data_IF_079074208755
#
_entry.id   IF_079074208755
#
_cell.length_a   1.000
_cell.length_b   1.000
_cell.length_c   1.000
_cell.angle_alpha   90.00
_cell.angle_beta   90.00
_cell.angle_gamma   90.00
#
_symmetry.space_group_name_H-M   'P 1'
#
loop_
_entity.id
_entity.type
_entity.pdbx_description
1 polymer ?
#
# COMPACT_ATOMS: atom_id res chain seq x y z
N UNK A 1 0.02 -51.53 33.07
CA UNK A 1 -0.70 -52.09 33.05
C UNK A 1 -1.92 -51.32 32.79
N UNK A 2 -2.21 -50.89 31.28
CA UNK A 2 -2.75 -52.04 30.41
C UNK A 2 -4.25 -51.95 30.40
N UNK A 3 -5.35 -51.42 30.23
CA UNK A 3 -6.64 -52.02 29.34
C UNK A 3 -6.69 -50.69 27.96
N UNK A 4 -6.13 -51.38 26.56
CA UNK A 4 -6.79 -50.46 25.64
C UNK A 4 -7.68 -51.64 24.97
N UNK A 5 -8.86 -51.16 25.36
CA UNK A 5 -10.32 -52.20 24.25
C UNK A 5 -10.19 -51.55 23.64
N UNK A 6 -10.30 -52.77 22.33
CA UNK A 6 -10.59 -52.94 20.83
C UNK A 6 -12.35 -53.01 20.69
N UNK A 7 -12.50 -51.92 20.04
CA UNK A 7 -14.03 -52.46 19.30
C UNK A 7 -13.70 -52.16 17.90
N UNK A 8 -13.73 -53.72 17.36
CA UNK A 8 -13.88 -53.55 15.79
C UNK A 8 -15.22 -53.74 15.06
N UNK A 9 -15.48 -52.94 14.65
CA UNK A 9 -16.61 -53.22 13.71
C UNK A 9 -16.42 -53.70 11.99
N UNK A 10 -17.69 -54.20 11.74
CA UNK A 10 -17.34 -55.42 10.57
C UNK A 10 -18.04 -54.54 9.56
N UNK A 11 -17.55 -54.52 8.62
CA UNK A 11 -18.06 -54.13 7.40
C UNK A 11 -19.13 -55.44 6.81
N UNK A 12 -20.48 -55.29 7.14
CA UNK A 12 -21.60 -56.25 5.88
C UNK A 12 -21.67 -55.92 4.74
N UNK A 13 -21.20 -56.80 3.51
CA UNK A 13 -21.15 -56.56 2.00
C UNK A 13 -22.78 -56.90 1.70
N UNK A 14 -23.83 -56.21 1.63
CA UNK A 14 -24.26 -56.53 0.51
C UNK A 14 -24.33 -56.28 -0.39
N UNK A 15 -24.80 -57.32 -1.48
CA UNK A 15 -24.44 -57.48 -2.96
C UNK A 15 -26.02 -56.76 -3.43
N UNK A 16 -26.27 -55.94 -4.19
CA UNK A 16 -27.19 -55.23 -5.04
C UNK A 16 -26.91 -55.91 -6.09
N UNK A 17 -27.36 -56.75 -6.50
CA UNK A 17 -27.85 -56.98 -8.09
C UNK A 17 -28.49 -55.92 -8.91
N UNK A 18 -27.44 -55.52 -10.19
CA UNK A 18 -27.91 -54.35 -10.95
C UNK A 18 -28.93 -55.31 -12.16
N UNK A 19 -30.02 -54.90 -11.95
CA UNK A 19 -30.78 -54.66 -13.52
C UNK A 19 -29.97 -54.06 -14.41
N UNK A 20 -29.27 -54.92 -15.77
CA UNK A 20 -28.66 -54.12 -16.86
C UNK A 20 -30.31 -53.21 -17.46
N UNK A 21 -30.72 -52.25 -17.54
CA UNK A 21 -31.66 -51.61 -18.59
C UNK A 21 -31.43 -51.52 -19.82
N UNK A 22 -31.71 -52.20 -20.40
CA UNK A 22 -31.40 -52.35 -22.39
C UNK A 22 -31.23 -50.52 -22.57
N UNK A 23 -30.18 -49.94 -22.89
CA UNK A 23 -30.27 -48.66 -23.29
C UNK A 23 -30.18 -49.04 -24.80
N UNK A 24 -30.97 -48.33 -25.54
CA UNK A 24 -30.97 -48.05 -27.14
C UNK A 24 -29.62 -47.16 -27.30
N UNK A 25 -28.46 -47.49 -28.05
CA UNK A 25 -27.36 -46.72 -27.71
C UNK A 25 -27.57 -45.80 -28.64
N UNK A 26 -27.77 -44.35 -28.88
CA UNK A 26 -27.56 -43.26 -29.74
C UNK A 26 -25.68 -43.87 -29.89
N UNK A 27 -25.48 -43.95 -30.66
CA UNK A 27 -24.25 -43.84 -31.48
C UNK A 27 -23.15 -42.70 -30.95
N UNK A 28 -22.28 -42.81 -30.06
CA UNK A 28 -21.57 -41.74 -29.40
C UNK A 28 -20.54 -41.21 -30.79
N UNK A 29 -21.01 -39.87 -30.78
CA UNK A 29 -20.33 -38.80 -30.94
C UNK A 29 -18.69 -38.73 -30.03
N UNK A 30 -17.51 -39.69 -30.74
CA UNK A 30 -16.04 -39.53 -29.59
C UNK A 30 -16.30 -38.08 -29.03
N UNK A 31 -15.89 -38.04 -27.45
CA UNK A 31 -15.46 -36.53 -26.99
C UNK A 31 -14.62 -35.79 -27.86
N UNK A 32 -13.29 -36.05 -28.66
CA UNK A 32 -12.32 -36.13 -29.70
C UNK A 32 -13.07 -35.30 -30.69
N UNK A 33 -14.45 -35.10 -31.18
CA UNK A 33 -14.92 -34.86 -32.40
C UNK A 33 -15.81 -33.43 -31.90
N UNK A 34 -15.96 -33.40 -30.49
CA UNK A 34 -17.04 -32.25 -29.67
C UNK A 34 -15.76 -31.01 -30.39
N UNK A 35 -16.76 -29.66 -30.79
CA UNK A 35 -15.81 -28.17 -31.08
C UNK A 35 -15.04 -28.13 -29.35
N UNK A 36 -14.17 -27.92 -29.22
CA UNK A 36 -13.42 -27.77 -27.74
C UNK A 36 -14.08 -26.33 -27.69
N UNK A 37 -14.54 -25.87 -26.00
CA UNK A 37 -15.15 -24.55 -26.20
C UNK A 37 -13.90 -23.85 -26.52
N UNK A 38 -14.50 -22.54 -26.93
CA UNK A 38 -13.38 -21.24 -26.97
C UNK A 38 -12.19 -21.05 -25.63
N UNK A 39 -11.05 -20.89 -25.78
CA UNK A 39 -10.42 -20.34 -25.25
C UNK A 39 -11.31 -19.16 -24.07
N UNK A 40 -11.06 -18.74 -22.67
CA UNK A 40 -11.87 -17.85 -22.52
C UNK A 40 -11.26 -16.81 -22.76
N UNK A 41 -11.31 -15.47 -23.15
CA UNK A 41 -10.91 -14.58 -23.76
C UNK A 41 -9.72 -13.98 -22.69
N UNK A 42 -8.88 -13.51 -22.58
CA UNK A 42 -7.88 -13.22 -21.65
C UNK A 42 -8.17 -11.78 -21.36
N UNK A 43 -8.86 -11.29 -20.01
CA UNK A 43 -9.14 -10.17 -19.79
C UNK A 43 -7.95 -9.42 -19.63
N UNK A 44 -8.16 -8.16 -20.75
CA UNK A 44 -6.93 -7.37 -20.09
C UNK A 44 -6.27 -6.78 -18.57
N UNK A 45 -4.68 -6.71 -18.85
CA UNK A 45 -4.16 -6.51 -17.30
C UNK A 45 -4.88 -5.77 -16.68
N UNK A 46 -4.79 -5.72 -14.98
CA UNK A 46 -5.70 -5.04 -14.26
C UNK A 46 -4.59 -3.80 -14.28
N UNK A 47 -4.58 -2.67 -14.39
CA UNK A 47 -3.66 -1.37 -14.57
C UNK A 47 -3.23 -0.81 -13.14
N UNK A 48 -3.84 -1.30 -12.05
CA UNK A 48 -3.62 -0.52 -10.70
C UNK A 48 -3.55 0.69 -10.69
N UNK A 49 -3.99 1.77 -11.56
CA UNK A 49 -3.69 2.77 -11.46
C UNK A 49 -4.25 3.20 -10.06
N UNK A 50 -4.97 2.96 -9.34
CA UNK A 50 -5.32 3.83 -8.29
C UNK A 50 -4.53 2.58 -6.92
N UNK A 51 -3.67 1.85 -7.06
CA UNK A 51 -3.21 1.52 -6.12
C UNK A 51 -2.27 1.91 -5.44
N UNK A 52 -2.16 1.86 -3.69
CA UNK A 52 -0.78 2.63 -3.11
C UNK A 52 0.50 2.21 -4.15
N UNK A 53 1.33 3.47 -4.16
CA UNK A 53 2.83 2.69 -4.37
C UNK A 53 3.13 1.68 -3.26
N UNK A 54 4.12 0.65 -2.85
CA UNK A 54 4.59 -0.44 -2.11
C UNK A 54 5.59 -0.09 -1.74
N UNK A 55 6.22 1.34 -2.04
CA UNK A 55 7.59 1.33 -1.87
C UNK A 55 7.97 2.74 -2.01
N UNK A 56 7.66 3.29 -1.77
CA UNK A 56 8.34 5.07 -1.17
C UNK A 56 9.37 5.15 -0.91
N UNK A 57 10.36 5.98 -1.79
CA UNK A 57 11.90 5.84 -0.91
C UNK A 57 11.92 6.86 -0.39
N UNK A 58 12.91 7.00 1.00
CA UNK A 58 12.88 7.99 1.49
C UNK A 58 13.39 9.38 0.91
N UNK A 59 12.39 10.36 1.86
CA UNK A 59 12.83 11.57 0.99
C UNK A 59 14.04 12.49 1.95
N UNK A 60 14.23 13.20 0.97
CA UNK A 60 15.47 14.54 1.55
C UNK A 60 15.02 15.15 2.82
N UNK A 61 13.91 15.30 2.71
CA UNK A 61 13.39 16.30 4.12
C UNK A 61 13.87 15.07 5.66
N UNK A 62 13.01 13.93 5.11
CA UNK A 62 13.87 12.86 6.16
C UNK A 62 15.22 12.67 6.78
N UNK A 63 15.93 12.82 5.63
CA UNK A 63 17.30 12.89 5.93
C UNK A 63 18.31 13.96 6.59
N UNK A 64 17.35 15.02 5.86
CA UNK A 64 18.00 16.60 6.73
C UNK A 64 17.17 16.51 8.21
N UNK A 65 16.24 15.89 8.39
CA UNK A 65 15.90 16.29 9.46
C UNK A 65 16.60 15.48 10.55
N UNK A 66 17.01 13.60 10.12
CA UNK A 66 17.39 12.75 10.96
C UNK A 66 19.25 13.34 11.37
N UNK A 67 19.79 14.25 10.53
CA UNK A 67 20.93 14.66 10.62
C UNK A 67 20.93 16.01 11.24
N UNK A 68 19.80 16.75 11.80
CA UNK A 68 19.80 17.88 12.77
C UNK A 68 19.85 19.07 11.69
N UNK A 69 19.76 19.37 10.27
CA UNK A 69 20.24 20.49 9.94
C UNK A 69 19.39 21.10 8.86
N UNK A 70 18.27 20.68 9.49
CA UNK A 70 16.60 21.60 9.51
C UNK A 70 16.92 22.94 10.43
N UNK A 71 16.46 23.92 9.79
CA UNK A 71 16.18 25.04 10.62
C UNK A 71 14.90 25.39 11.35
N UNK A 72 14.71 24.14 11.44
CA UNK A 72 12.88 24.04 12.33
C UNK A 72 12.81 22.56 13.32
N UNK A 73 12.76 23.43 14.83
CA UNK A 73 12.27 22.13 16.02
C UNK A 73 10.79 21.50 16.10
N UNK A 74 10.55 20.64 16.43
CA UNK A 74 9.42 20.57 17.29
C UNK A 74 9.53 21.04 18.93
N UNK A 75 8.38 21.70 19.39
CA UNK A 75 8.16 22.78 20.69
C UNK A 75 6.80 22.00 20.87
N UNK A 76 6.81 22.14 22.09
CA UNK A 76 5.79 21.37 23.18
C UNK A 76 4.93 22.62 23.73
N UNK A 77 4.32 23.55 23.81
CA UNK A 77 3.61 24.31 24.81
C UNK A 77 2.41 23.63 25.03
N UNK A 78 2.92 22.29 26.20
CA UNK A 78 1.95 21.96 27.49
C UNK A 78 0.95 20.88 26.59
N UNK A 79 0.16 20.82 25.79
CA UNK A 79 -0.24 19.43 25.21
C UNK A 79 -0.55 19.98 23.55
N UNK A 80 -0.03 21.03 23.46
CA UNK A 80 -0.06 21.74 22.00
C UNK A 80 1.31 21.48 21.48
N UNK A 81 1.26 20.87 20.58
CA UNK A 81 2.85 20.73 19.33
C UNK A 81 2.58 22.17 18.37
N UNK A 82 3.78 22.48 18.54
CA UNK A 82 4.22 23.80 17.61
C UNK A 82 5.61 23.55 16.81
N UNK A 83 5.85 24.18 15.99
CA UNK A 83 7.71 24.45 15.53
C UNK A 83 7.66 25.59 16.05
N UNK A 84 9.09 24.85 16.10
CA UNK A 84 10.00 26.57 16.56
C UNK A 84 10.94 26.53 15.40
N UNK A 85 11.36 27.89 14.85
CA UNK A 85 12.22 28.11 14.09
C UNK A 85 13.15 28.25 14.31
N UNK A 86 14.31 28.01 14.34
CA UNK A 86 15.78 28.56 14.81
C UNK A 86 16.52 29.67 14.12
N UNK A 87 15.49 30.54 12.91
CA UNK A 87 16.32 31.50 12.25
C UNK A 87 14.85 32.10 11.35
N UNK A 88 14.86 33.28 12.34
CA UNK A 88 13.47 34.17 11.33
C UNK A 88 13.40 33.33 10.16
N UNK A 89 11.97 33.54 9.81
CA UNK A 89 11.55 32.97 8.56
C UNK A 89 11.90 34.24 7.35
N UNK A 90 11.73 35.34 7.40
CA UNK A 90 12.05 35.72 6.43
C UNK A 90 13.43 36.19 6.02
N UNK A 91 14.40 35.57 6.75
CA UNK A 91 15.74 35.67 6.44
C UNK A 91 16.32 34.41 5.92
N UNK A 92 15.46 33.46 5.53
CA UNK A 92 15.84 32.31 5.23
C UNK A 92 15.61 31.96 3.95
N UNK A 93 16.54 30.91 3.58
CA UNK A 93 16.86 30.61 2.12
C UNK A 93 15.81 30.21 1.08
N UNK A 94 14.49 30.58 0.46
CA UNK A 94 13.56 30.01 -0.25
C UNK A 94 14.17 28.65 -1.03
N UNK A 95 15.28 29.15 -1.83
CA UNK A 95 15.72 28.26 -3.04
C UNK A 95 16.13 26.62 -2.45
N UNK A 96 16.53 26.61 -1.05
CA UNK A 96 16.88 25.77 -0.70
C UNK A 96 15.81 25.05 0.19
N UNK A 97 15.37 25.96 1.42
CA UNK A 97 14.52 24.78 2.01
C UNK A 97 13.34 24.77 1.66
N UNK A 98 12.84 25.51 0.72
CA UNK A 98 11.24 25.25 0.29
C UNK A 98 10.55 24.19 -0.76
N UNK A 99 11.58 23.81 -1.08
CA UNK A 99 11.45 22.42 -2.05
C UNK A 99 12.07 21.49 -1.20
N UNK A 100 12.86 21.10 -0.32
CA UNK A 100 13.00 20.55 0.74
C UNK A 100 11.04 19.85 1.57
N UNK A 101 10.81 21.16 2.01
CA UNK A 101 10.04 21.25 2.70
C UNK A 101 8.37 20.66 1.68
N UNK A 102 8.35 21.02 0.76
CA UNK A 102 7.28 20.17 -0.57
C UNK A 102 7.47 18.77 -0.45
N UNK A 103 9.16 18.83 -0.71
CA UNK A 103 9.31 16.92 -0.50
C UNK A 103 8.81 15.97 0.44
N UNK A 104 9.00 16.75 1.61
CA UNK A 104 8.38 16.24 2.95
C UNK A 104 6.95 16.07 3.23
N UNK A 105 6.01 16.66 2.63
CA UNK A 105 4.52 16.30 2.41
C UNK A 105 3.89 15.04 2.49
N UNK A 106 5.03 13.73 1.33
CA UNK A 106 5.15 12.67 1.54
C UNK A 106 5.22 12.11 2.75
N UNK A 107 5.77 12.37 3.73
CA UNK A 107 6.13 11.75 4.77
C UNK A 107 4.80 11.29 5.36
N UNK A 108 4.49 9.99 6.30
CA UNK A 108 3.52 9.40 7.25
C UNK A 108 4.30 8.98 8.26
N UNK A 109 5.31 9.01 9.01
CA UNK A 109 5.94 9.34 9.96
C UNK A 109 6.21 10.13 10.67
N UNK A 110 5.57 10.69 11.90
CA UNK A 110 6.25 11.18 13.34
C UNK A 110 7.22 11.58 13.39
N UNK A 111 8.00 12.31 13.60
CA UNK A 111 7.56 13.90 14.14
C UNK A 111 7.93 14.30 12.74
N UNK A 112 8.30 14.10 11.17
CA UNK A 112 8.87 14.24 10.13
C UNK A 112 7.62 15.09 9.43
N UNK A 113 6.40 14.29 9.13
CA UNK A 113 5.00 14.66 9.14
C UNK A 113 4.30 15.76 9.18
N UNK A 114 4.19 16.00 10.44
CA UNK A 114 4.18 16.98 11.07
C UNK A 114 5.05 18.83 11.04
N UNK A 115 5.99 18.22 10.92
CA UNK A 115 7.38 19.15 10.56
C UNK A 115 7.26 20.02 9.12
N UNK A 116 7.06 18.79 8.53
CA UNK A 116 6.70 19.19 6.85
C UNK A 116 5.49 19.94 6.43
N UNK A 117 4.45 19.63 7.00
CA UNK A 117 2.97 20.08 6.95
C UNK A 117 3.06 21.32 7.58
N UNK A 118 3.29 22.02 9.20
CA UNK A 118 3.49 23.24 9.38
C UNK A 118 4.67 23.97 8.83
N UNK A 119 5.76 23.40 8.56
CA UNK A 119 6.96 24.39 8.23
C UNK A 119 6.34 24.74 6.89
N UNK A 120 5.53 24.39 5.97
CA UNK A 120 5.29 24.65 4.31
C UNK A 120 4.18 25.66 4.87
N UNK A 121 3.10 25.44 5.64
CA UNK A 121 2.00 26.39 5.79
C UNK A 121 2.76 27.72 6.21
N UNK A 122 4.18 27.56 7.78
CA UNK A 122 4.77 28.90 7.85
C UNK A 122 5.71 29.99 6.90
N UNK A 123 6.12 29.00 5.86
CA UNK A 123 7.19 29.31 4.97
C UNK A 123 6.43 30.44 3.49
N UNK A 124 5.00 29.17 3.45
CA UNK A 124 4.60 29.91 2.45
C UNK A 124 3.90 31.50 3.17
N UNK A 125 3.23 31.23 4.28
CA UNK A 125 2.76 32.41 4.82
C UNK A 125 3.76 33.93 4.90
N UNK A 126 5.05 33.24 5.67
CA UNK A 126 6.23 34.38 5.59
C UNK A 126 6.93 34.45 4.33
N UNK A 127 6.84 34.01 3.28
CA UNK A 127 7.34 33.71 2.45
C UNK A 127 7.18 35.01 1.39
N UNK A 128 6.13 35.96 1.30
CA UNK A 128 6.15 37.32 0.50
C UNK A 128 6.29 37.44 -0.79
N UNK A 129 7.51 38.17 -0.95
CA UNK A 129 8.04 38.24 -2.59
C UNK A 129 8.88 37.06 -3.09
N UNK A 130 9.93 36.44 -1.94
CA UNK A 130 11.00 35.04 -1.88
C UNK A 130 9.98 33.90 -2.46
N UNK A 131 8.48 33.84 -2.70
CA UNK A 131 8.07 32.79 -2.73
C UNK A 131 8.24 32.65 -4.47
N UNK A 132 7.76 33.41 -5.26
CA UNK A 132 7.76 33.49 -6.92
C UNK A 132 8.62 33.10 -7.72
N UNK A 133 10.24 33.50 -7.33
CA UNK A 133 11.26 32.91 -7.64
C UNK A 133 11.59 31.52 -7.64
N UNK A 134 10.17 30.50 -6.66
CA UNK A 134 11.20 28.83 -6.46
C UNK A 134 10.43 28.52 -6.61
N UNK A 135 9.47 28.82 -7.40
CA UNK A 135 7.95 27.70 -8.14
C UNK A 135 8.23 27.00 -9.66
N UNK A 136 9.61 27.37 -10.17
CA UNK A 136 9.92 26.69 -11.36
C UNK A 136 10.98 25.43 -10.13
N UNK A 137 11.12 25.68 -9.76
CA UNK A 137 11.68 24.04 -9.11
C UNK A 137 10.55 23.24 -9.01
#
# INVERSE_FOLDING_TARGET
>A
MVEFSVTGSRMGTASKSKKLIHCNGMGGNPSSLAKKKAAPNKKPPCSNIFAAQSVVPSTQFKMFYERNDMPVVVDFEGATRRIQWKVEIEMLDYHHYLPIFFEGLRELSEPSKFLADRGCDELIVGGKDKLLPVLPQ
#
